data_IF_230305989563
#
_entry.id   IF_230305989563
#
_cell.length_a   1.000
_cell.length_b   1.000
_cell.length_c   1.000
_cell.angle_alpha   90.00
_cell.angle_beta   90.00
_cell.angle_gamma   90.00
#
_symmetry.space_group_name_H-M   'P 1'
#
loop_
_entity.id
_entity.type
_entity.pdbx_description
1 polymer ?
#
# COMPACT_ATOMS: atom_id res chain seq x y z
N UNK A 1 11.10 -13.03 19.78
CA UNK A 1 11.03 -12.77 18.24
C UNK A 1 10.15 -12.07 17.82
N UNK A 2 8.57 -11.96 17.86
CA UNK A 2 7.99 -11.26 17.28
C UNK A 2 8.09 -9.54 17.53
N UNK A 3 8.65 -9.18 18.68
CA UNK A 3 9.09 -7.92 18.15
C UNK A 3 10.49 -7.38 17.66
N UNK A 4 11.30 -8.14 17.48
CA UNK A 4 12.57 -8.44 16.11
C UNK A 4 11.48 -8.21 14.62
N UNK A 5 10.51 -8.97 14.56
CA UNK A 5 9.76 -9.02 13.08
C UNK A 5 9.07 -7.32 13.09
N UNK A 6 8.25 -7.64 14.23
CA UNK A 6 7.80 -6.16 14.09
C UNK A 6 8.73 -5.01 13.52
N UNK A 7 9.73 -4.61 14.12
CA UNK A 7 10.80 -3.57 14.00
C UNK A 7 11.24 -3.87 12.96
N UNK A 8 11.23 -5.09 11.85
CA UNK A 8 11.65 -5.05 10.32
C UNK A 8 10.44 -4.95 9.61
N UNK A 9 9.25 -5.20 9.87
CA UNK A 9 8.30 -4.66 9.13
C UNK A 9 7.38 -2.88 9.36
N UNK A 10 8.01 -2.22 10.69
CA UNK A 10 7.94 -1.19 10.94
C UNK A 10 8.72 -0.79 9.96
N UNK A 11 10.02 -0.82 10.08
CA UNK A 11 11.22 -0.38 9.17
C UNK A 11 10.98 -0.74 7.67
N UNK A 12 10.45 -1.73 6.79
CA UNK A 12 9.94 -1.84 5.65
C UNK A 12 9.29 -1.02 5.33
N UNK A 13 8.34 -0.53 6.50
CA UNK A 13 6.71 -0.26 5.91
C UNK A 13 6.87 1.52 5.73
N UNK A 14 8.17 2.33 6.56
CA UNK A 14 8.70 3.52 6.85
C UNK A 14 9.56 3.83 5.19
N UNK A 15 10.29 2.62 4.65
CA UNK A 15 10.83 2.54 3.54
C UNK A 15 9.69 2.90 2.32
N UNK A 16 8.78 2.09 2.63
CA UNK A 16 7.75 2.13 1.15
C UNK A 16 6.59 3.13 1.61
N UNK A 17 6.76 3.87 2.81
CA UNK A 17 5.54 5.31 2.91
C UNK A 17 6.92 6.21 2.26
N UNK A 18 7.87 7.08 2.38
CA UNK A 18 8.87 7.41 1.84
C UNK A 18 9.03 7.60 -0.02
N UNK A 19 9.14 6.16 -0.23
CA UNK A 19 8.73 5.74 -1.75
C UNK A 19 7.78 6.36 -2.33
N UNK A 20 6.46 5.88 -1.91
CA UNK A 20 5.28 6.07 -1.99
C UNK A 20 4.75 7.81 -2.12
N UNK A 21 5.32 8.46 -1.21
CA UNK A 21 5.28 10.40 -1.25
C UNK A 21 5.98 10.41 -1.93
N UNK A 22 7.29 10.07 -2.56
CA UNK A 22 8.35 10.35 -3.37
C UNK A 22 7.67 10.26 -4.71
N UNK A 23 7.28 9.09 -4.88
CA UNK A 23 6.13 8.60 -6.58
C UNK A 23 5.04 9.67 -6.88
N UNK A 24 4.42 9.85 -5.89
CA UNK A 24 3.10 10.61 -6.03
C UNK A 24 3.67 11.98 -6.34
N UNK A 25 4.85 12.81 -5.83
CA UNK A 25 5.23 13.58 -6.28
C UNK A 25 6.01 14.08 -7.77
N UNK A 26 6.44 12.58 -7.71
CA UNK A 26 6.77 12.69 -8.69
C UNK A 26 6.10 12.78 -10.39
N UNK A 27 4.94 11.69 -9.96
CA UNK A 27 3.31 12.29 -11.05
C UNK A 27 3.26 13.25 -10.95
N UNK A 28 2.80 13.73 -9.94
CA UNK A 28 2.50 15.35 -10.29
C UNK A 28 3.32 16.36 -10.96
N UNK A 29 5.03 15.85 -10.33
CA UNK A 29 6.12 16.83 -11.14
C UNK A 29 5.22 16.98 -12.38
N UNK A 30 5.57 15.32 -12.97
CA UNK A 30 5.65 14.83 -14.63
C UNK A 30 4.49 15.01 -15.25
N UNK A 31 3.11 15.29 -14.51
CA UNK A 31 1.89 15.66 -15.30
C UNK A 31 2.04 17.41 -15.71
N UNK A 32 2.73 18.26 -14.42
CA UNK A 32 2.89 19.50 -14.79
C UNK A 32 3.54 19.98 -15.69
N UNK A 33 4.91 19.12 -15.68
CA UNK A 33 5.36 19.16 -16.82
C UNK A 33 5.14 18.81 -18.17
N UNK A 34 4.54 18.00 -18.35
CA UNK A 34 3.76 17.90 -19.55
C UNK A 34 3.05 18.86 -19.78
N UNK A 35 1.98 19.42 -18.73
CA UNK A 35 1.19 20.19 -19.48
C UNK A 35 1.62 21.63 -19.94
N UNK A 36 3.05 21.96 -18.56
CA UNK A 36 3.82 23.18 -19.33
C UNK A 36 4.19 22.92 -20.79
N UNK A 37 4.63 21.68 -20.87
CA UNK A 37 5.58 21.69 -22.48
C UNK A 37 4.33 21.64 -23.06
N UNK A 38 3.09 21.14 -23.28
CA UNK A 38 1.92 21.22 -24.17
C UNK A 38 1.45 22.66 -24.41
N UNK A 39 1.77 23.11 -23.36
CA UNK A 39 0.49 24.53 -23.70
C UNK A 39 1.93 25.57 -24.10
N UNK A 40 2.79 25.65 -23.56
CA UNK A 40 3.55 26.96 -23.24
C UNK A 40 4.91 26.54 -25.07
N UNK A 41 4.95 24.99 -24.80
CA UNK A 41 6.03 24.97 -25.91
C UNK A 41 5.26 24.74 -27.13
N UNK A 42 4.33 23.86 -27.36
CA UNK A 42 3.79 23.21 -28.32
C UNK A 42 3.85 21.89 -28.56
N UNK A 43 5.16 21.61 -27.56
CA UNK A 43 5.97 20.34 -27.93
C UNK A 43 5.47 18.97 -26.78
N UNK A 44 4.51 18.25 -26.80
CA UNK A 44 4.05 17.25 -25.60
C UNK A 44 5.58 16.26 -25.57
N UNK A 45 5.66 16.04 -24.41
CA UNK A 45 6.77 15.19 -24.15
C UNK A 45 6.67 13.55 -23.52
N UNK A 46 6.20 13.05 -24.87
CA UNK A 46 5.45 11.17 -24.50
C UNK A 46 5.86 10.56 -23.46
N UNK A 47 7.54 10.50 -23.06
CA UNK A 47 8.39 9.69 -22.15
C UNK A 47 7.62 10.21 -20.97
N UNK A 48 7.36 11.31 -20.35
CA UNK A 48 6.76 12.16 -19.07
C UNK A 48 5.90 11.26 -18.85
N UNK A 49 4.94 11.28 -19.50
CA UNK A 49 3.77 10.58 -19.45
C UNK A 49 3.92 8.99 -19.09
N UNK A 50 4.73 7.96 -19.66
CA UNK A 50 4.93 6.92 -19.30
C UNK A 50 5.71 6.70 -18.24
N UNK A 51 6.84 7.66 -17.69
CA UNK A 51 7.53 8.15 -16.26
C UNK A 51 5.98 8.29 -15.29
N UNK A 52 5.03 8.91 -15.47
CA UNK A 52 4.24 9.12 -14.70
C UNK A 52 3.37 7.67 -14.35
N UNK A 53 2.93 6.91 -15.17
CA UNK A 53 2.37 5.68 -15.20
C UNK A 53 3.19 4.71 -14.79
N UNK A 54 4.30 4.46 -15.34
CA UNK A 54 5.39 3.75 -14.05
C UNK A 54 5.25 4.12 -12.39
N UNK A 55 5.64 5.16 -12.34
CA UNK A 55 5.94 5.77 -11.18
C UNK A 55 4.42 5.31 -10.25
N UNK A 56 2.77 5.54 -11.11
CA UNK A 56 1.74 5.08 -10.44
C UNK A 56 1.97 3.81 -9.98
N UNK A 57 2.39 3.02 -11.10
CA UNK A 57 2.00 1.35 -10.43
C UNK A 57 3.21 0.71 -9.63
N UNK A 58 3.92 1.59 -9.41
CA UNK A 58 4.72 1.16 -8.36
C UNK A 58 4.16 1.75 -6.74
N UNK A 59 3.91 3.12 -6.81
CA UNK A 59 2.83 3.86 -5.58
C UNK A 59 1.68 2.80 -5.58
N UNK A 60 1.18 2.56 -6.48
CA UNK A 60 -0.45 1.71 -5.94
C UNK A 60 0.24 0.00 -5.52
N UNK A 61 1.18 -0.61 -5.43
CA UNK A 61 1.50 -2.04 -5.23
C UNK A 61 2.45 -1.87 -3.68
N UNK A 62 2.96 -0.35 -3.40
CA UNK A 62 3.56 -0.47 -2.73
C UNK A 62 2.59 0.28 -1.20
N UNK A 63 1.09 1.19 -1.81
CA UNK A 63 0.25 1.62 -0.93
C UNK A 63 -0.36 0.82 -0.84
N UNK A 64 -0.63 -0.45 -1.22
CA UNK A 64 -1.63 -1.68 -0.91
C UNK A 64 -0.94 -2.20 0.03
N UNK A 65 0.39 -3.00 0.24
CA UNK A 65 0.94 -2.89 1.32
C UNK A 65 1.40 -1.96 2.55
N UNK A 66 1.45 -0.94 2.28
CA UNK A 66 1.41 -0.16 2.99
C UNK A 66 0.06 0.09 3.96
N UNK A 67 -1.30 -0.01 3.05
CA UNK A 67 -2.78 -0.24 4.09
C UNK A 67 -2.39 -1.21 4.60
N UNK A 68 -2.24 -2.21 4.30
CA UNK A 68 -2.50 -3.76 4.97
C UNK A 68 -1.43 -3.63 6.28
N UNK A 69 -0.38 -2.59 6.52
CA UNK A 69 0.40 -2.61 7.90
C UNK A 69 -0.11 -1.01 8.47
N UNK A 70 -0.86 -0.39 8.21
CA UNK A 70 -1.37 0.59 8.81
C UNK A 70 -2.80 -0.36 9.34
N UNK A 71 -3.46 -1.62 9.52
CA UNK A 71 -4.85 -1.89 9.26
C UNK A 71 -5.75 -1.24 8.55
N UNK A 72 -5.81 -0.42 7.58
CA UNK A 72 -7.09 0.25 6.90
C UNK A 72 -7.14 -0.78 5.56
N UNK A 73 -6.86 -1.73 5.63
CA UNK A 73 -7.01 -2.98 4.32
C UNK A 73 -8.76 -3.44 4.25
N UNK A 74 -8.93 -3.60 5.77
CA UNK A 74 -10.19 -4.24 5.98
C UNK A 74 -10.68 -3.83 7.58
N UNK A 75 -11.96 -2.75 7.49
CA UNK A 75 -12.49 -2.68 8.35
C UNK A 75 -13.95 -3.27 8.29
N UNK A 76 -13.48 -4.77 9.17
CA UNK A 76 -14.55 -5.58 9.46
C UNK A 76 -15.35 -5.12 10.65
N UNK A 77 -14.52 -3.87 10.91
CA UNK A 77 -14.76 -3.82 12.51
C UNK A 77 -16.23 -3.65 12.96
N UNK A 78 -17.21 -3.30 12.04
CA UNK A 78 -19.00 -3.31 12.49
C UNK A 78 -19.08 -4.85 12.37
N UNK A 79 -18.70 -5.60 11.64
CA UNK A 79 -19.06 -7.06 11.95
C UNK A 79 -18.51 -7.82 13.26
N UNK A 80 -17.45 -7.82 13.19
CA UNK A 80 -16.46 -8.42 14.27
C UNK A 80 -16.83 -7.91 15.74
N UNK A 81 -17.33 -6.50 15.78
CA UNK A 81 -17.34 -5.38 16.47
C UNK A 81 -19.02 -6.49 17.70
N UNK A 82 -19.88 -7.13 16.84
CA UNK A 82 -20.62 -7.50 17.52
C UNK A 82 -20.41 -8.95 18.25
N UNK A 83 -19.01 -9.60 17.99
CA UNK A 83 -18.32 -11.03 18.64
C UNK A 83 -17.53 -10.91 19.56
N UNK A 84 -17.66 -11.90 20.39
CA UNK A 84 -16.64 -11.69 21.98
C UNK A 84 -15.56 -11.69 21.58
N UNK A 85 -14.53 -10.76 21.90
CA UNK A 85 -12.85 -10.64 21.58
C UNK A 85 -12.42 -11.95 20.56
N UNK A 86 -12.23 -12.79 21.45
CA UNK A 86 -11.43 -13.75 21.17
C UNK A 86 -11.80 -14.60 19.66
N UNK A 87 -13.23 -14.60 19.35
CA UNK A 87 -14.29 -14.76 18.15
C UNK A 87 -13.45 -14.07 16.96
N UNK A 88 -13.45 -12.59 17.43
CA UNK A 88 -13.61 -11.69 16.63
C UNK A 88 -12.32 -11.84 16.23
N UNK A 89 -10.93 -12.17 17.10
CA UNK A 89 -9.68 -12.59 16.38
C UNK A 89 -9.59 -13.58 15.69
N UNK A 90 -10.13 -15.08 15.97
CA UNK A 90 -10.48 -15.64 14.99
C UNK A 90 -10.57 -15.21 13.33
N UNK A 91 -11.74 -14.62 13.66
CA UNK A 91 -12.16 -13.84 12.34
C UNK A 91 -11.15 -13.31 11.49
N UNK A 92 -10.66 -12.29 12.09
CA UNK A 92 -9.39 -11.77 11.55
C UNK A 92 -8.52 -12.13 11.25
N UNK A 93 -8.08 -13.16 11.68
CA UNK A 93 -7.11 -14.20 11.69
C UNK A 93 -7.40 -15.17 10.23
N UNK A 94 -8.48 -15.31 9.67
CA UNK A 94 -9.41 -16.03 8.61
C UNK A 94 -9.31 -15.34 7.44
N UNK A 95 -9.27 -14.08 7.65
CA UNK A 95 -9.16 -13.15 6.81
C UNK A 95 -7.40 -12.80 6.37
N UNK A 96 -6.81 -12.53 7.25
CA UNK A 96 -5.47 -12.79 6.41
C UNK A 96 -5.02 -14.17 6.38
N UNK A 97 -5.64 -15.50 6.35
CA UNK A 97 -5.38 -16.06 5.94
C UNK A 97 -5.62 -16.41 4.38
N UNK A 98 -6.90 -16.07 4.26
CA UNK A 98 -7.17 -16.03 2.54
C UNK A 98 -6.87 -14.67 1.88
N UNK A 99 -5.97 -13.43 2.15
CA UNK A 99 -5.20 -12.76 1.89
C UNK A 99 -3.76 -13.56 1.61
N UNK A 100 -2.99 -14.32 2.46
CA UNK A 100 -2.07 -15.54 2.51
C UNK A 100 -2.53 -16.85 1.47
N UNK A 101 -3.85 -16.87 1.54
CA UNK A 101 -3.94 -18.23 0.48
C UNK A 101 -3.73 -17.65 -1.27
N UNK A 102 -4.60 -16.43 -1.62
CA UNK A 102 -4.29 -15.90 -2.06
C UNK A 102 -3.34 -14.92 -2.86
N UNK A 103 -2.31 -14.33 -2.19
CA UNK A 103 -0.94 -14.27 -2.20
C UNK A 103 -0.01 -15.66 -2.71
N UNK A 104 -0.08 -16.93 -2.02
CA UNK A 104 0.87 -17.80 -2.50
C UNK A 104 0.24 -18.50 -3.83
N UNK A 105 -0.75 -18.43 -4.23
CA UNK A 105 -1.70 -18.65 -5.52
C UNK A 105 -0.61 -17.79 -6.77
N UNK A 106 -0.54 -16.59 -6.13
CA UNK A 106 -0.13 -15.80 -6.99
C UNK A 106 1.36 -15.61 -7.33
N UNK A 107 2.15 -15.95 -6.47
CA UNK A 107 3.69 -15.60 -6.37
C UNK A 107 4.18 -16.71 -6.96
N UNK A 108 4.00 -17.71 -7.46
CA UNK A 108 4.54 -18.40 -8.12
C UNK A 108 4.19 -18.42 -9.69
N UNK A 109 3.45 -17.26 -10.06
CA UNK A 109 3.41 -17.06 -11.37
C UNK A 109 4.53 -16.21 -12.05
N UNK A 110 4.39 -14.98 -10.90
CA UNK A 110 5.32 -13.77 -11.44
C UNK A 110 6.52 -14.22 -11.60
N UNK A 111 7.47 -15.24 -11.25
CA UNK A 111 8.77 -15.52 -12.05
C UNK A 111 8.47 -15.68 -13.93
N UNK A 112 7.77 -16.17 -14.21
CA UNK A 112 7.11 -16.63 -15.46
C UNK A 112 6.93 -15.33 -16.37
N UNK A 113 6.03 -14.23 -15.73
CA UNK A 113 5.63 -12.98 -16.14
C UNK A 113 6.50 -11.71 -16.05
N UNK A 114 7.87 -12.33 -15.19
CA UNK A 114 8.81 -11.04 -14.95
C UNK A 114 9.73 -11.88 -16.25
N UNK A 115 10.05 -12.82 -16.81
CA UNK A 115 10.47 -13.21 -17.28
C UNK A 115 10.25 -12.60 -18.95
N UNK A 116 8.76 -12.68 -18.98
CA UNK A 116 8.54 -12.53 -20.52
C UNK A 116 8.37 -11.47 -20.50
N UNK A 117 8.10 -9.87 -19.58
CA UNK A 117 8.22 -8.66 -19.78
C UNK A 117 9.43 -8.03 -19.96
N UNK A 118 10.86 -9.07 -19.41
CA UNK A 118 11.79 -8.70 -19.29
C UNK A 118 12.53 -8.20 -20.66
N UNK A 119 11.93 -9.23 -21.53
CA UNK A 119 11.97 -9.19 -23.37
C UNK A 119 11.12 -8.21 -23.86
N UNK A 120 10.58 -7.35 -23.20
CA UNK A 120 10.04 -5.89 -23.75
C UNK A 120 10.64 -4.80 -23.55
N UNK A 121 10.57 -3.91 -23.92
CA UNK A 121 11.17 -2.53 -23.46
C UNK A 121 10.18 -1.27 -23.87
N UNK A 122 10.12 -0.37 -22.80
CA UNK A 122 9.48 1.03 -23.12
C UNK A 122 9.41 1.42 -24.50
N UNK A 123 8.05 2.03 -24.59
CA UNK A 123 8.22 2.40 -26.07
C UNK A 123 8.58 3.77 -25.99
N UNK A 124 7.94 4.57 -25.26
CA UNK A 124 8.12 6.34 -25.41
C UNK A 124 9.62 6.78 -24.56
N UNK A 125 10.19 6.02 -23.60
CA UNK A 125 11.72 6.10 -22.67
C UNK A 125 12.38 6.59 -23.98
N UNK A 126 13.40 7.58 -24.26
CA UNK A 126 14.34 7.45 -25.21
C UNK A 126 15.72 6.41 -24.77
N UNK A 127 15.56 5.61 -23.31
CA UNK A 127 16.16 4.50 -23.28
C UNK A 127 15.34 3.54 -23.10
N UNK A 128 15.65 2.09 -23.84
CA UNK A 128 15.10 0.62 -23.53
C UNK A 128 15.36 0.57 -22.69
N UNK A 129 14.69 0.53 -21.76
CA UNK A 129 14.32 0.18 -19.82
C UNK A 129 13.00 -1.41 -19.97
N UNK A 130 13.56 -2.57 -19.66
CA UNK A 130 12.83 -4.01 -19.60
C UNK A 130 11.31 -3.31 -18.98
N UNK A 131 10.25 -3.80 -19.37
CA UNK A 131 9.08 -3.23 -19.05
C UNK A 131 8.96 -4.22 -17.96
N UNK A 132 9.35 -5.16 -17.28
CA UNK A 132 9.22 -5.67 -16.01
C UNK A 132 9.41 -5.37 -15.08
N UNK A 133 10.30 -4.23 -14.97
CA UNK A 133 10.80 -3.46 -13.81
C UNK A 133 9.44 -2.42 -13.54
N UNK A 134 9.04 -1.85 -14.48
CA UNK A 134 7.38 -1.03 -14.31
C UNK A 134 6.33 -2.14 -13.94
N UNK A 135 6.09 -3.23 -14.20
CA UNK A 135 5.13 -3.68 -14.19
C UNK A 135 5.19 -4.86 -13.19
N UNK A 136 5.68 -6.36 -13.70
CA UNK A 136 5.98 -7.48 -12.85
C UNK A 136 6.69 -7.21 -11.74
N UNK A 137 7.90 -6.96 -11.27
CA UNK A 137 8.27 -5.90 -10.14
C UNK A 137 7.82 -5.41 -8.95
N UNK A 138 7.16 -4.45 -9.35
CA UNK A 138 6.52 -3.60 -8.67
C UNK A 138 5.21 -4.74 -7.65
N UNK A 139 4.44 -5.65 -8.56
CA UNK A 139 3.76 -6.37 -7.71
C UNK A 139 4.17 -7.14 -7.44
N UNK A 140 5.63 -8.33 -7.97
CA UNK A 140 6.53 -8.65 -7.33
C UNK A 140 6.61 -8.36 -5.53
N UNK A 141 7.27 -7.31 -5.11
CA UNK A 141 7.76 -6.38 -4.13
C UNK A 141 6.62 -6.36 -2.97
N UNK A 142 5.38 -5.47 -3.94
CA UNK A 142 4.13 -5.20 -3.11
C UNK A 142 4.09 -6.74 -2.45
N UNK A 143 3.52 -7.47 -2.95
CA UNK A 143 3.03 -9.11 -2.89
C UNK A 143 3.62 -9.70 -2.00
N UNK A 144 5.33 -9.82 -1.81
CA UNK A 144 6.02 -10.12 -0.67
C UNK A 144 5.96 -9.54 0.61
N UNK A 145 5.78 -8.54 0.43
CA UNK A 145 5.27 -7.21 1.70
C UNK A 145 4.42 -7.32 2.18
N UNK A 146 3.08 -7.44 1.37
CA UNK A 146 1.72 -7.73 1.94
C UNK A 146 2.13 -9.22 2.54
N UNK A 147 2.37 -10.68 1.77
CA UNK A 147 2.78 -11.73 2.68
C UNK A 147 3.56 -11.81 3.82
N UNK A 148 4.89 -10.97 3.98
CA UNK A 148 5.03 -11.07 5.35
C UNK A 148 4.29 -10.70 6.54
N UNK A 149 3.39 -9.10 6.00
CA UNK A 149 2.67 -8.40 6.79
C UNK A 149 1.50 -9.10 7.14
N UNK A 150 1.04 -10.27 6.66
CA UNK A 150 -0.07 -10.70 6.43
C UNK A 150 0.27 -12.45 7.55
N UNK A 151 1.23 -12.68 7.37
CA UNK A 151 1.53 -13.75 8.06
C UNK A 151 1.80 -13.30 9.55
N UNK A 152 2.55 -12.05 9.63
CA UNK A 152 2.98 -11.43 11.36
C UNK A 152 1.43 -11.43 11.69
N UNK A 153 0.58 -10.86 11.10
CA UNK A 153 -0.75 -10.61 11.34
C UNK A 153 -2.16 -11.97 12.16
N UNK A 154 -1.26 -12.96 11.05
CA UNK A 154 -1.84 -14.23 11.27
C UNK A 154 -1.74 -14.69 12.57
N UNK A 155 -0.20 -14.46 13.16
CA UNK A 155 0.44 -14.94 14.33
C UNK A 155 -0.23 -14.48 15.34
N UNK A 156 -0.27 -12.79 15.41
CA UNK A 156 -0.64 -11.66 16.39
C UNK A 156 -2.02 -12.58 16.80
N UNK A 157 -2.81 -12.60 15.92
CA UNK A 157 -4.48 -12.69 16.09
C UNK A 157 -4.55 -13.99 16.80
N UNK A 158 -3.68 -15.11 16.18
CA UNK A 158 -4.05 -16.48 16.49
C UNK A 158 -3.29 -16.43 17.97
N UNK A 159 -2.12 -15.66 18.60
CA UNK A 159 -1.74 -15.91 19.50
C UNK A 159 -2.75 -15.42 20.70
N UNK A 160 -3.18 -14.11 20.30
CA UNK A 160 -4.64 -13.74 21.20
C UNK A 160 -5.81 -14.31 21.57
N UNK A 161 -5.63 -14.89 20.24
CA UNK A 161 -7.39 -15.90 20.91
C UNK A 161 -6.85 -17.23 21.32
N UNK A 162 -4.95 -17.62 21.69
CA UNK A 162 -4.79 -18.14 22.48
C UNK A 162 -4.95 -17.59 24.03
N UNK A 163 -4.93 -16.51 24.40
CA UNK A 163 -4.95 -15.85 25.80
C UNK A 163 -3.69 -15.02 26.05
N UNK A 164 -2.68 -14.86 25.08
CA UNK A 164 -1.86 -14.29 24.81
C UNK A 164 -2.15 -12.17 24.41
N UNK A 165 -0.93 -11.79 25.11
CA UNK A 165 -1.24 -10.22 24.76
C UNK A 165 -1.39 -9.95 23.56
N UNK A 166 -2.25 -8.77 23.26
CA UNK A 166 -1.95 -7.91 21.77
C UNK A 166 -0.49 -7.62 21.73
N UNK A 167 0.73 -7.30 20.68
CA UNK A 167 1.63 -6.62 20.43
C UNK A 167 1.13 -5.19 20.05
N UNK A 168 1.25 -3.99 20.29
CA UNK A 168 1.03 -2.87 19.81
C UNK A 168 1.75 -3.13 18.07
N UNK A 169 0.75 -1.57 17.82
CA UNK A 169 0.18 -1.89 16.45
C UNK A 169 2.19 -1.40 15.33
N UNK A 170 2.09 -2.22 13.74
CA UNK A 170 3.41 -2.17 13.29
C UNK A 170 3.61 -0.82 12.86
N UNK A 171 2.59 -0.05 12.51
CA UNK A 171 2.73 1.43 12.23
C UNK A 171 1.44 2.10 13.08
N UNK A 172 1.49 3.02 13.28
CA UNK A 172 0.23 4.23 14.14
C UNK A 172 -0.05 4.99 12.75
N UNK A 173 -1.28 4.94 13.11
CA UNK A 173 -1.70 5.95 11.88
C UNK A 173 -1.57 7.07 12.43
N UNK A 174 -1.01 8.30 11.32
CA UNK A 174 -1.25 9.42 11.84
C UNK A 174 -2.33 10.09 12.70
N UNK A 175 -2.00 11.18 13.44
CA UNK A 175 -2.77 11.32 13.76
C UNK A 175 -4.37 11.70 13.29
N UNK A 176 -5.29 11.64 13.42
CA UNK A 176 -6.65 12.19 12.31
C UNK A 176 -6.84 13.13 13.11
N UNK A 177 -6.95 14.18 12.19
CA UNK A 177 -6.91 16.12 13.04
C UNK A 177 -8.51 16.23 13.21
N UNK A 178 -9.23 15.44 14.06
CA UNK A 178 -10.56 15.62 14.36
C UNK A 178 -10.86 16.73 14.74
N UNK A 179 -9.91 17.88 15.10
CA UNK A 179 -9.99 19.04 16.02
C UNK A 179 -10.58 19.91 14.86
N UNK A 180 -10.73 19.60 13.38
CA UNK A 180 -10.65 20.37 12.70
C UNK A 180 -12.21 20.35 12.09
N UNK A 181 -12.55 18.68 11.87
CA UNK A 181 -14.05 18.72 11.64
C UNK A 181 -14.68 19.14 13.03
N UNK A 182 -14.65 19.11 14.25
CA UNK A 182 -15.30 19.64 15.33
C UNK A 182 -15.51 21.26 15.27
N UNK A 183 -14.30 21.73 14.93
CA UNK A 183 -14.66 22.92 14.88
C UNK A 183 -15.36 23.42 13.60
N UNK A 184 -15.69 23.09 12.64
CA UNK A 184 -16.25 23.14 11.20
C UNK A 184 -17.52 23.16 11.68
N UNK A 185 -17.80 21.79 12.56
CA UNK A 185 -19.68 21.01 12.54
C UNK A 185 -20.02 22.77 13.57
N UNK A 186 -18.79 22.78 14.57
CA UNK A 186 -19.33 23.92 15.58
C UNK A 186 -19.79 25.46 15.24
N UNK A 187 -18.96 25.49 14.25
CA UNK A 187 -18.56 26.85 13.46
C UNK A 187 -20.21 27.19 12.08
N UNK A 188 -20.42 25.90 11.94
CA UNK A 188 -21.91 25.51 11.24
C UNK A 188 -22.73 25.25 11.89
N UNK A 189 -23.09 25.49 13.12
CA UNK A 189 -23.84 25.07 14.25
C UNK A 189 -24.33 26.45 14.69
N UNK A 190 -23.18 27.44 15.13
CA UNK A 190 -23.37 28.91 15.33
C UNK A 190 -23.67 29.89 14.11
N UNK A 191 -23.68 29.53 13.36
CA UNK A 191 -24.33 30.40 12.61
C UNK A 191 -26.08 30.31 11.90
N UNK A 192 -26.61 29.54 13.00
CA UNK A 192 -27.43 29.05 12.92
C UNK A 192 -28.60 29.69 13.74
N UNK A 193 -27.80 30.35 15.15
CA UNK A 193 -28.78 31.23 16.06
C UNK A 193 -28.16 32.89 15.62
#
# INVERSE_FOLDING_TARGET
>A
MIDLYRRLLGLLGRLEQALVVLLLVNIVLNILAQVISRYFFGKPLVWVEEIATYSFIWATFLGAALALKYDRHVRIDTFVARLPERRGALARALVFLAIIALLVTILPSLPGAIGIEMRRSSIALPVQIPSGWFFSVPLAVGAVSMLLTAVFKVLVELRFALGGERPPLIMQPLPEDHDDDDAVEQAMLGDRL
#
